data_IF_155185338533
#
_entry.id   IF_155185338533
#
_cell.length_a   1.000
_cell.length_b   1.000
_cell.length_c   1.000
_cell.angle_alpha   90.00
_cell.angle_beta   90.00
_cell.angle_gamma   90.00
#
_symmetry.space_group_name_H-M   'P 1'
#
loop_
_entity.id
_entity.type
_entity.pdbx_description
1 polymer ?
#
# COMPACT_ATOMS: atom_id res chain seq x y z
N UNK A 1 -40.51 36.40 6.01
CA UNK A 1 -39.10 35.89 6.17
C UNK A 1 -39.48 34.75 6.12
N UNK A 2 -39.12 34.18 4.65
CA UNK A 2 -38.87 33.19 4.60
C UNK A 2 -37.16 32.66 4.33
N UNK A 3 -36.35 31.85 5.24
CA UNK A 3 -35.48 31.20 5.55
C UNK A 3 -35.16 29.95 3.86
N UNK A 4 -34.32 30.11 3.61
CA UNK A 4 -33.37 29.47 2.29
C UNK A 4 -32.89 28.33 2.63
N UNK A 5 -32.58 27.08 3.13
CA UNK A 5 -31.89 26.16 3.13
C UNK A 5 -31.07 25.79 1.94
N UNK A 6 -30.01 26.41 2.79
CA UNK A 6 -28.30 26.28 1.45
C UNK A 6 -28.34 24.85 1.53
N UNK A 7 -28.25 24.10 0.60
CA UNK A 7 -27.86 22.44 0.62
C UNK A 7 -26.28 22.49 0.75
N UNK A 8 -25.61 21.64 1.80
CA UNK A 8 -24.23 21.52 1.32
C UNK A 8 -24.09 20.97 0.18
N UNK A 9 -22.75 21.73 -0.59
CA UNK A 9 -22.55 21.19 -1.89
C UNK A 9 -21.78 19.13 -1.74
N UNK A 10 -22.95 18.85 -2.43
CA UNK A 10 -21.85 17.16 -2.82
C UNK A 10 -20.80 17.64 -2.86
N UNK A 11 -19.98 17.05 -2.62
CA UNK A 11 -18.28 16.90 -2.79
C UNK A 11 -18.24 15.17 -3.41
N UNK A 12 -18.52 15.80 -4.97
CA UNK A 12 -18.21 14.94 -5.67
C UNK A 12 -16.82 14.94 -5.65
N UNK A 13 -16.63 12.88 -5.90
CA UNK A 13 -15.00 12.28 -5.23
C UNK A 13 -14.36 12.75 -6.78
N UNK A 14 -13.46 13.40 -6.55
CA UNK A 14 -12.27 13.69 -7.33
C UNK A 14 -11.25 12.12 -7.70
N UNK A 15 -11.57 12.16 -9.21
CA UNK A 15 -10.82 10.96 -9.61
C UNK A 15 -9.24 10.53 -8.84
N UNK A 16 -9.58 9.72 -8.28
CA UNK A 16 -8.40 9.37 -7.60
C UNK A 16 -7.52 9.08 -8.70
N UNK A 17 -6.27 9.84 -8.63
CA UNK A 17 -4.96 9.30 -9.72
C UNK A 17 -4.63 7.87 -8.80
N UNK A 18 -4.37 6.27 -10.06
CA UNK A 18 -4.03 5.31 -10.10
C UNK A 18 -2.50 5.27 -8.94
N UNK A 19 -2.62 4.26 -8.23
CA UNK A 19 -1.14 4.11 -7.81
C UNK A 19 0.09 3.45 -9.01
N UNK A 20 1.00 4.35 -9.08
CA UNK A 20 2.25 3.83 -9.47
C UNK A 20 2.76 2.36 -9.03
N UNK A 21 2.66 1.66 -9.92
CA UNK A 21 2.85 0.09 -9.77
C UNK A 21 3.67 -0.01 -9.77
N UNK A 22 4.76 0.33 -10.72
CA UNK A 22 5.70 0.50 -11.62
C UNK A 22 6.90 1.13 -10.22
N UNK A 23 6.30 2.45 -10.12
CA UNK A 23 7.19 2.62 -8.74
C UNK A 23 7.21 2.15 -7.96
N UNK A 24 6.40 1.37 -7.00
CA UNK A 24 6.21 0.91 -6.13
C UNK A 24 6.98 -0.71 -5.86
N UNK A 25 7.02 -1.25 -7.31
CA UNK A 25 7.63 -2.23 -7.53
C UNK A 25 9.44 -1.92 -7.39
N UNK A 26 9.79 -1.33 -8.00
CA UNK A 26 11.12 -1.01 -8.29
C UNK A 26 11.95 -0.62 -6.90
N UNK A 27 10.99 0.12 -6.07
CA UNK A 27 11.17 0.61 -4.75
C UNK A 27 10.96 -0.58 -3.77
N UNK A 28 10.10 -1.21 -3.93
CA UNK A 28 10.44 -2.63 -2.86
C UNK A 28 11.65 -3.71 -3.23
N UNK A 29 12.04 -3.32 -4.75
CA UNK A 29 13.13 -4.15 -5.50
C UNK A 29 14.57 -3.93 -4.20
N UNK A 30 14.52 -2.72 -4.15
CA UNK A 30 15.72 -2.24 -3.42
C UNK A 30 16.01 -2.91 -2.45
N UNK A 31 15.24 -3.39 -2.00
CA UNK A 31 15.13 -4.58 -0.55
C UNK A 31 15.16 -5.93 -0.45
N UNK A 32 14.99 -5.89 -1.49
CA UNK A 32 14.02 -7.77 -1.76
C UNK A 32 14.87 -8.05 -3.05
N UNK A 33 15.19 -7.56 -3.74
CA UNK A 33 16.15 -8.46 -4.76
C UNK A 33 17.60 -9.25 -4.45
N UNK A 34 17.91 -10.19 -4.80
CA UNK A 34 19.04 -11.14 -4.98
C UNK A 34 20.79 -10.08 -4.71
N UNK A 35 20.59 -9.67 -5.66
CA UNK A 35 21.28 -8.64 -5.93
C UNK A 35 21.11 -6.87 -5.11
N UNK A 36 19.97 -7.11 -4.06
CA UNK A 36 19.88 -5.38 -3.03
C UNK A 36 21.79 -5.27 -2.57
N UNK A 37 22.14 -4.16 -2.70
CA UNK A 37 23.07 -3.54 -1.50
C UNK A 37 22.18 -3.20 -0.61
N UNK A 38 23.27 -3.81 0.72
CA UNK A 38 22.71 -3.22 2.08
C UNK A 38 22.65 -1.71 1.98
N UNK A 39 21.54 -0.86 2.06
CA UNK A 39 21.31 0.53 2.23
C UNK A 39 22.38 1.10 3.31
N UNK A 40 22.70 1.80 3.86
CA UNK A 40 23.23 2.77 4.82
C UNK A 40 22.11 2.98 6.29
N UNK A 41 22.53 3.47 7.10
CA UNK A 41 21.23 3.52 8.23
C UNK A 41 20.43 4.72 8.04
N UNK A 42 20.89 5.80 7.25
CA UNK A 42 20.10 7.19 6.82
C UNK A 42 19.14 6.85 5.84
N UNK A 43 20.20 5.97 4.60
CA UNK A 43 18.70 5.52 2.98
C UNK A 43 17.61 4.46 3.95
N UNK A 44 18.31 3.43 4.96
CA UNK A 44 17.54 2.28 5.49
C UNK A 44 16.10 3.35 5.84
N UNK A 45 16.41 3.59 7.04
CA UNK A 45 15.11 4.88 7.77
C UNK A 45 14.32 5.70 6.22
N UNK A 46 14.84 6.27 5.28
CA UNK A 46 14.48 6.78 4.88
C UNK A 46 13.61 5.88 3.31
N UNK A 47 13.89 4.95 3.02
CA UNK A 47 13.23 4.08 2.96
C UNK A 47 12.08 3.12 3.09
N UNK A 48 12.06 3.01 4.30
CA UNK A 48 11.24 2.52 5.40
C UNK A 48 9.87 3.38 5.31
N UNK A 49 10.59 5.01 5.23
CA UNK A 49 9.48 6.25 5.44
C UNK A 49 9.06 5.97 4.10
N UNK A 50 9.21 5.88 3.10
CA UNK A 50 9.13 5.88 1.57
C UNK A 50 8.31 4.83 1.40
N UNK A 51 8.11 3.38 2.04
CA UNK A 51 7.65 2.01 1.64
C UNK A 51 6.15 2.39 2.67
N UNK A 52 6.09 3.15 4.11
CA UNK A 52 4.96 3.32 4.39
C UNK A 52 4.26 4.54 3.95
N UNK A 53 4.85 5.10 2.97
CA UNK A 53 4.18 6.34 2.56
C UNK A 53 2.96 5.30 1.02
N UNK A 54 3.96 4.56 0.57
CA UNK A 54 3.51 3.60 -0.05
C UNK A 54 2.29 3.06 0.26
N UNK A 55 2.78 1.84 1.12
CA UNK A 55 1.27 1.34 2.14
C UNK A 55 0.22 2.38 1.83
N UNK A 56 0.02 3.22 2.26
CA UNK A 56 -0.75 4.07 2.54
C UNK A 56 -1.79 4.53 2.08
N UNK A 57 -0.82 5.18 0.36
CA UNK A 57 -1.39 5.48 -0.89
C UNK A 57 -2.02 4.07 -1.48
N UNK A 58 -1.60 3.02 -1.66
CA UNK A 58 -2.18 1.99 -2.38
C UNK A 58 -3.41 1.35 -1.29
N UNK A 59 -3.48 1.42 -0.36
CA UNK A 59 -4.95 0.36 0.71
C UNK A 59 -5.76 0.85 0.17
N UNK A 60 -6.31 2.24 0.55
CA UNK A 60 -7.55 2.52 -0.71
C UNK A 60 -7.84 2.10 -1.67
N UNK A 61 -7.37 2.00 -2.79
CA UNK A 61 -6.72 1.60 -4.47
C UNK A 61 -7.38 0.16 -4.76
N UNK A 62 -6.32 -0.85 -3.66
CA UNK A 62 -6.93 -1.86 -3.50
C UNK A 62 -7.99 -1.86 -3.02
N UNK A 63 -8.67 -1.52 -2.13
CA UNK A 63 -9.67 -1.18 -1.23
C UNK A 63 -10.52 -1.30 -2.17
N UNK A 64 -10.97 -0.32 -2.71
CA UNK A 64 -11.80 -0.02 -3.86
C UNK A 64 -11.64 -1.15 -4.96
N UNK A 65 -10.78 -1.89 -5.79
CA UNK A 65 -10.53 -2.79 -6.47
C UNK A 65 -11.56 -3.86 -6.02
N UNK A 66 -10.72 -4.32 -4.77
CA UNK A 66 -11.65 -4.91 -4.24
C UNK A 66 -13.01 -5.92 -3.84
N UNK A 67 -13.63 -4.37 -3.54
CA UNK A 67 -14.78 -4.25 -3.42
C UNK A 67 -16.05 -3.83 -4.62
N UNK A 68 -15.15 -4.08 -5.59
CA UNK A 68 -15.93 -4.30 -7.24
C UNK A 68 -15.82 -5.62 -7.35
N UNK A 69 -15.81 -6.54 -6.70
CA UNK A 69 -15.83 -8.12 -6.94
C UNK A 69 -16.94 -8.47 -5.96
N UNK A 70 -17.65 -9.82 -6.19
CA UNK A 70 -18.47 -10.45 -5.22
C UNK A 70 -17.65 -11.15 -3.94
N UNK A 71 -18.59 -10.80 -3.45
CA UNK A 71 -18.20 -11.27 -1.46
C UNK A 71 -17.49 -12.66 -1.95
N UNK A 72 -17.71 -13.67 -1.90
CA UNK A 72 -17.60 -15.13 -1.75
C UNK A 72 -15.82 -15.04 -3.05
N UNK A 73 -15.68 -14.03 -3.75
CA UNK A 73 -14.81 -14.22 -4.81
C UNK A 73 -13.16 -14.02 -4.14
N UNK A 74 -12.58 -14.91 -4.59
CA UNK A 74 -11.11 -15.75 -4.04
C UNK A 74 -10.33 -14.34 -3.76
N UNK A 75 -9.94 -13.80 -5.21
CA UNK A 75 -8.80 -13.06 -5.21
C UNK A 75 -9.38 -11.98 -4.24
N UNK A 76 -10.48 -11.35 -3.85
CA UNK A 76 -11.87 -10.24 -3.18
C UNK A 76 -10.70 -10.40 -1.66
N UNK A 77 -10.84 -11.65 -1.24
CA UNK A 77 -10.44 -12.18 -0.08
C UNK A 77 -8.91 -11.90 0.27
N UNK A 78 -8.36 -12.50 -0.39
CA UNK A 78 -6.77 -12.42 -0.60
C UNK A 78 -6.65 -11.10 0.00
N UNK A 79 -6.90 -10.35 -1.51
CA UNK A 79 -6.76 -8.69 -1.18
C UNK A 79 -7.03 -7.87 0.50
N UNK A 80 -8.35 -8.29 0.48
CA UNK A 80 -8.50 -7.60 1.81
C UNK A 80 -7.79 -8.43 3.01
N UNK A 81 -7.00 -9.46 3.17
CA UNK A 81 -6.61 -10.11 3.94
C UNK A 81 -5.13 -9.22 4.11
N UNK A 82 -4.42 -9.25 3.04
CA UNK A 82 -3.27 -8.51 2.36
C UNK A 82 -3.51 -7.10 3.12
N UNK A 83 -4.68 -5.98 2.98
CA UNK A 83 -4.66 -5.28 3.54
C UNK A 83 -4.93 -5.21 4.92
N UNK A 84 -5.29 -6.01 5.76
CA UNK A 84 -5.02 -5.90 7.27
C UNK A 84 -3.86 -6.45 8.07
N UNK A 85 -2.71 -7.38 6.98
CA UNK A 85 -1.72 -7.63 7.30
C UNK A 85 -0.58 -6.15 6.77
N UNK A 86 -1.19 -5.61 5.68
CA UNK A 86 0.10 -4.39 5.94
C UNK A 86 -0.50 -2.96 6.72
N UNK A 87 -1.62 -2.86 7.43
CA UNK A 87 -2.37 -1.99 8.00
C UNK A 87 -1.83 -2.80 9.77
N UNK A 88 -1.40 -4.07 9.78
CA UNK A 88 -0.65 -4.48 11.23
C UNK A 88 1.03 -4.17 10.66
N UNK A 89 1.19 -4.27 9.63
CA UNK A 89 2.72 -3.79 9.68
C UNK A 89 2.63 -1.96 9.69
N UNK A 90 2.24 -1.57 9.69
CA UNK A 90 2.52 0.36 9.28
C UNK A 90 2.14 0.71 10.86
N UNK A 91 1.93 0.07 11.83
CA UNK A 91 1.26 -0.15 13.46
C UNK A 91 2.85 -0.47 14.40
N UNK A 92 3.70 -2.12 13.39
CA UNK A 92 5.02 -2.00 14.18
C UNK A 92 5.86 -0.85 13.75
N UNK A 93 6.65 -0.96 15.40
CA UNK A 93 8.27 -0.29 15.33
C UNK A 93 9.01 -1.44 14.40
N UNK A 94 10.37 -1.18 14.44
CA UNK A 94 11.51 -1.92 14.68
C UNK A 94 11.76 -2.47 16.05
N UNK A 95 12.08 -3.75 16.16
CA UNK A 95 11.82 -4.55 17.19
C UNK A 95 13.29 -4.00 18.23
N UNK A 96 14.72 -3.64 17.90
CA UNK A 96 15.84 -2.96 18.12
C UNK A 96 16.32 -2.02 17.28
N UNK A 97 16.80 -1.18 17.97
CA UNK A 97 18.03 -0.30 16.88
C UNK A 97 19.47 -0.93 16.63
N UNK A 98 19.21 -1.52 15.86
CA UNK A 98 19.93 -2.59 15.10
C UNK A 98 19.96 -2.37 14.03
N UNK A 99 20.82 -2.08 12.69
CA UNK A 99 20.76 -2.38 11.26
C UNK A 99 20.05 -3.72 11.37
N UNK A 100 20.34 -5.15 11.46
CA UNK A 100 19.77 -6.22 11.13
C UNK A 100 17.94 -6.28 11.44
N UNK A 101 17.60 -5.46 11.99
CA UNK A 101 16.21 -5.69 12.86
C UNK A 101 15.46 -3.98 12.09
N UNK A 102 16.23 -3.56 11.40
CA UNK A 102 15.85 -2.56 10.94
C UNK A 102 15.83 -2.79 9.30
N UNK A 103 16.30 -3.89 8.96
CA UNK A 103 16.59 -4.06 7.69
C UNK A 103 15.53 -5.27 7.49
N UNK A 104 15.12 -6.13 8.19
CA UNK A 104 14.04 -6.88 8.35
C UNK A 104 12.38 -6.24 8.39
N UNK A 105 12.74 -4.85 9.19
CA UNK A 105 11.65 -4.63 9.37
C UNK A 105 11.13 -3.72 8.20
N UNK A 106 12.20 -2.94 7.05
CA UNK A 106 11.94 -2.66 5.70
C UNK A 106 11.46 -3.45 4.69
N UNK A 107 11.92 -4.63 5.28
CA UNK A 107 11.67 -5.94 3.95
C UNK A 107 10.43 -6.13 4.13
N UNK A 108 9.67 -6.03 5.27
CA UNK A 108 8.16 -6.45 5.57
C UNK A 108 7.50 -5.57 4.84
N UNK A 109 7.71 -4.04 5.30
CA UNK A 109 7.31 -3.42 4.84
C UNK A 109 7.23 -3.32 3.01
N UNK A 110 8.28 -3.74 2.36
CA UNK A 110 9.09 -3.73 1.13
C UNK A 110 7.77 -5.17 0.51
N UNK A 111 7.86 -5.84 1.31
CA UNK A 111 6.56 -7.11 0.61
C UNK A 111 5.24 -6.69 0.99
N UNK A 112 5.17 -5.83 1.79
CA UNK A 112 3.69 -5.36 1.74
C UNK A 112 3.31 -4.74 0.37
N UNK A 113 4.28 -3.52 0.23
CA UNK A 113 4.37 -2.86 -1.32
C UNK A 113 4.26 -3.65 -2.36
N UNK A 114 5.12 -4.72 -2.45
CA UNK A 114 4.80 -5.25 -3.69
C UNK A 114 3.64 -6.51 -3.56
N UNK A 115 3.03 -6.82 -2.73
CA UNK A 115 1.86 -7.72 -2.54
C UNK A 115 0.29 -6.86 -3.09
N UNK A 116 0.54 -5.54 -2.34
CA UNK A 116 -0.78 -4.26 -2.95
C UNK A 116 -0.28 -3.90 -3.97
N UNK A 117 0.61 -3.84 -4.89
CA UNK A 117 0.80 -3.69 -6.25
C UNK A 117 0.42 -4.72 -7.44
N UNK A 118 0.97 -5.99 -6.94
CA UNK A 118 0.56 -7.35 -7.09
C UNK A 118 -1.61 -7.17 -7.30
N UNK A 119 -1.68 -7.66 -5.82
CA UNK A 119 -3.35 -6.97 -5.78
C UNK A 119 -3.95 -6.39 -7.04
N UNK A 120 -3.00 -5.14 -6.66
CA UNK A 120 -4.07 -4.25 -7.57
C UNK A 120 -3.89 -4.29 -9.34
N UNK A 121 -2.87 -4.81 -9.58
CA UNK A 121 -2.82 -5.51 -11.05
C UNK A 121 -3.74 -6.68 -11.23
N UNK A 122 -3.68 -7.63 -10.76
CA UNK A 122 -4.52 -8.65 -10.78
C UNK A 122 -6.26 -8.82 -10.98
N UNK A 123 -6.23 -7.03 -9.49
CA UNK A 123 -7.47 -7.17 -9.51
C UNK A 123 -8.43 -6.17 -11.20
N UNK A 124 -7.75 -5.36 -11.24
CA UNK A 124 -7.64 -4.69 -12.91
C UNK A 124 -7.82 -5.30 -13.49
N UNK A 125 -6.59 -6.58 -14.19
CA UNK A 125 -6.97 -7.29 -14.88
C UNK A 125 -7.65 -8.36 -15.16
N UNK A 126 -8.85 -8.48 -13.94
CA UNK A 126 -10.33 -9.28 -14.08
C UNK A 126 -11.00 -8.32 -14.98
N UNK A 127 -10.94 -6.87 -14.58
CA UNK A 127 -11.81 -6.20 -15.09
C UNK A 127 -11.88 -6.17 -16.66
N UNK A 128 -10.87 -6.47 -17.56
CA UNK A 128 -10.41 -6.22 -19.31
C UNK A 128 -11.32 -7.63 -19.96
#
# INVERSE_FOLDING_TARGET
MNAIAQGAPEHKPEPTVPIDVQTMRETAARLLSEDAELPSLEELETLALLLRGMIMVAIPDVETAAGNLPEDDIPRACALACIGEARMRLRLEPSSGTLPAGVAHAQRLARSVSALADHYVNLGAQHG
#
